data_IF_348279391322
#
_entry.id   IF_348279391322
#
_cell.length_a   1.000
_cell.length_b   1.000
_cell.length_c   1.000
_cell.angle_alpha   90.00
_cell.angle_beta   90.00
_cell.angle_gamma   90.00
#
_symmetry.space_group_name_H-M   'P 1'
#
loop_
_entity.id
_entity.type
_entity.pdbx_description
1 polymer ?
#
# COMPACT_ATOMS: atom_id res chain seq x y z
N UNK A 1 1.96 -25.58 -10.30
CA UNK A 1 1.18 -25.32 -9.27
C UNK A 1 0.11 -25.23 -9.60
N UNK A 2 -0.99 -26.22 -8.82
CA UNK A 2 -1.97 -26.62 -9.26
C UNK A 2 -2.95 -26.30 -8.04
N UNK A 3 -4.81 -26.35 -8.54
CA UNK A 3 -5.45 -25.99 -7.91
C UNK A 3 -5.40 -26.24 -6.44
N UNK A 4 -5.42 -27.75 -6.27
CA UNK A 4 -5.49 -28.60 -5.17
C UNK A 4 -4.35 -28.22 -4.28
N UNK A 5 -3.09 -28.03 -4.90
CA UNK A 5 -1.65 -27.75 -4.31
C UNK A 5 -1.79 -25.79 -3.45
N UNK A 6 -2.49 -25.16 -4.54
CA UNK A 6 -2.68 -23.84 -4.06
C UNK A 6 -3.79 -23.86 -2.82
N UNK A 7 -5.01 -24.53 -2.99
CA UNK A 7 -5.85 -24.39 -1.60
C UNK A 7 -5.40 -24.99 -0.87
N UNK A 8 -4.24 -26.28 -1.06
CA UNK A 8 -3.42 -26.73 0.73
C UNK A 8 -2.71 -25.56 1.46
N UNK A 9 -1.89 -24.99 0.55
CA UNK A 9 -1.01 -24.05 0.43
C UNK A 9 -1.80 -22.82 1.48
N UNK A 10 -2.76 -21.93 0.67
CA UNK A 10 -3.83 -21.28 1.23
C UNK A 10 -4.48 -21.60 2.37
N UNK A 11 -4.86 -22.55 2.41
CA UNK A 11 -4.85 -23.24 4.36
C UNK A 11 -4.21 -23.29 5.36
N UNK A 12 -2.65 -23.51 4.91
CA UNK A 12 -1.49 -23.72 5.58
C UNK A 12 -1.35 -22.37 5.84
N UNK A 13 -1.18 -21.76 5.05
CA UNK A 13 -0.83 -20.15 5.31
C UNK A 13 -2.11 -18.82 6.32
N UNK A 14 -3.72 -19.37 5.99
CA UNK A 14 -4.09 -18.95 6.53
C UNK A 14 -4.06 -19.21 8.31
N UNK A 15 -4.14 -20.29 8.63
CA UNK A 15 -3.87 -21.12 9.97
C UNK A 15 -2.58 -20.46 10.85
N UNK A 16 -1.42 -20.06 9.86
CA UNK A 16 -0.19 -19.64 10.54
C UNK A 16 -0.18 -17.84 10.86
N UNK A 17 -1.29 -17.33 9.98
CA UNK A 17 -0.90 -15.81 9.85
C UNK A 17 -2.70 -15.58 10.43
N UNK A 18 -3.63 -16.23 11.08
CA UNK A 18 -5.09 -15.92 11.72
C UNK A 18 -5.83 -15.31 10.61
N UNK A 19 -5.67 -15.13 8.82
CA UNK A 19 -6.34 -14.06 8.38
C UNK A 19 -7.58 -15.36 7.37
N UNK A 20 -8.49 -15.15 6.82
CA UNK A 20 -9.24 -16.07 6.29
C UNK A 20 -8.78 -16.50 5.02
N UNK A 21 -9.57 -17.84 4.85
CA UNK A 21 -8.94 -18.18 3.21
C UNK A 21 -8.85 -17.66 2.15
N UNK A 22 -10.14 -16.83 2.14
CA UNK A 22 -10.55 -15.75 1.09
C UNK A 22 -9.26 -14.74 0.83
N UNK A 23 -9.28 -13.95 2.26
CA UNK A 23 -7.87 -13.21 2.03
C UNK A 23 -6.65 -13.44 1.97
N UNK A 24 -6.04 -14.73 2.32
CA UNK A 24 -5.01 -15.20 1.87
C UNK A 24 -5.08 -15.80 -0.15
N UNK A 25 -6.01 -16.27 -0.53
CA UNK A 25 -6.04 -16.69 -1.78
C UNK A 25 -6.11 -15.55 -2.18
N UNK A 26 -6.72 -14.09 -2.20
CA UNK A 26 -6.47 -12.49 -2.86
C UNK A 26 -5.10 -12.42 -2.71
N UNK A 27 -4.55 -12.74 -2.02
CA UNK A 27 -2.76 -12.40 -1.35
C UNK A 27 -2.22 -13.00 -2.40
N UNK A 28 -2.53 -14.39 -2.68
CA UNK A 28 -1.77 -15.31 -3.64
C UNK A 28 -1.79 -14.23 -4.71
N UNK A 29 -2.87 -14.06 -5.67
CA UNK A 29 -2.73 -13.13 -6.77
C UNK A 29 -2.52 -12.05 -7.02
N UNK A 30 -2.58 -11.51 -5.80
CA UNK A 30 -1.65 -10.10 -5.38
C UNK A 30 0.17 -10.21 -6.04
N UNK A 31 0.48 -11.29 -5.40
CA UNK A 31 1.44 -11.54 -5.33
C UNK A 31 2.20 -11.59 -6.63
N UNK A 32 1.42 -12.47 -7.18
CA UNK A 32 1.50 -13.36 -8.92
C UNK A 32 1.55 -12.09 -9.96
N UNK A 33 0.54 -11.07 -9.48
CA UNK A 33 0.71 -9.55 -10.60
C UNK A 33 1.68 -9.08 -10.01
N UNK A 34 2.29 -8.84 -9.17
CA UNK A 34 3.60 -8.32 -8.42
C UNK A 34 4.77 -8.60 -9.03
N UNK A 35 5.38 -10.31 -9.20
CA UNK A 35 5.62 -11.21 -10.08
C UNK A 35 5.39 -11.16 -11.41
N UNK A 36 4.58 -10.72 -12.22
CA UNK A 36 4.71 -10.82 -13.55
C UNK A 36 5.21 -9.15 -14.00
N UNK A 37 4.49 -8.09 -13.06
CA UNK A 37 5.14 -6.65 -13.22
C UNK A 37 6.45 -6.81 -12.86
N UNK A 38 7.40 -7.37 -11.96
CA UNK A 38 8.53 -7.14 -11.72
C UNK A 38 9.81 -7.90 -12.67
N UNK A 39 9.22 -9.22 -13.25
CA UNK A 39 9.82 -9.64 -14.36
C UNK A 39 9.77 -9.32 -16.15
N UNK A 40 8.87 -8.05 -16.14
CA UNK A 40 8.09 -7.72 -17.02
C UNK A 40 9.48 -6.46 -17.76
N UNK A 41 9.78 -6.42 -19.03
CA UNK A 41 10.37 -5.19 -19.56
C UNK A 41 10.55 -4.02 -18.92
N UNK A 42 9.08 -3.96 -18.14
CA UNK A 42 8.69 -2.52 -17.91
C UNK A 42 8.73 -1.89 -16.16
N UNK A 43 9.70 -3.24 -15.69
CA UNK A 43 9.98 -3.25 -14.28
C UNK A 43 10.41 -2.21 -13.41
N UNK A 44 11.40 -1.78 -14.15
CA UNK A 44 12.24 -0.44 -13.75
C UNK A 44 10.95 1.43 -14.05
N UNK A 45 10.45 1.09 -14.28
CA UNK A 45 9.38 2.08 -14.77
C UNK A 45 7.81 2.16 -13.43
N UNK A 46 7.98 0.57 -12.97
CA UNK A 46 6.54 0.61 -11.83
C UNK A 46 7.16 0.45 -10.71
N UNK A 47 6.85 1.63 -9.43
CA UNK A 47 7.58 1.24 -8.19
C UNK A 47 6.01 0.97 -7.85
N UNK A 48 7.03 -0.22 -6.95
CA UNK A 48 5.71 -0.88 -5.86
C UNK A 48 5.60 0.25 -4.35
N UNK A 49 3.96 0.81 -4.10
CA UNK A 49 3.77 1.37 -3.50
C UNK A 49 2.42 0.93 -2.46
N UNK A 50 2.22 1.85 -1.71
CA UNK A 50 0.55 1.65 -1.09
C UNK A 50 0.49 0.60 -0.03
N UNK A 51 -0.90 0.22 -0.11
CA UNK A 51 -1.06 -0.98 1.03
C UNK A 51 -0.47 -2.08 1.14
N UNK A 52 -0.66 -2.85 -0.09
CA UNK A 52 0.15 -4.06 -0.72
C UNK A 52 1.76 -3.91 0.37
N UNK A 53 2.57 -3.03 -0.20
CA UNK A 53 3.85 -2.59 -0.02
C UNK A 53 4.02 -2.90 1.77
N UNK A 54 3.03 -2.20 2.42
CA UNK A 54 3.01 -1.63 4.16
C UNK A 54 3.31 -3.26 4.26
N UNK A 55 1.95 -3.85 3.65
CA UNK A 55 1.39 -5.53 4.33
C UNK A 55 2.81 -6.04 4.43
N UNK A 56 4.06 -6.44 3.36
CA UNK A 56 4.80 -7.25 2.96
C UNK A 56 6.33 -6.89 4.31
N UNK A 57 6.03 -4.69 4.50
CA UNK A 57 6.94 -4.49 5.85
C UNK A 57 6.96 -4.71 6.91
N UNK A 58 5.06 -4.88 7.54
CA UNK A 58 4.96 -5.36 8.79
C UNK A 58 4.57 -6.83 9.24
N UNK A 59 4.45 -7.40 8.10
CA UNK A 59 3.25 -8.48 8.03
C UNK A 59 1.99 -8.70 7.80
N UNK A 60 1.41 -9.43 6.88
CA UNK A 60 0.09 -9.84 6.28
C UNK A 60 -0.87 -9.92 7.38
N UNK A 61 -0.68 -10.24 8.78
CA UNK A 61 -1.10 -10.57 9.57
C UNK A 61 -1.58 -8.89 10.59
N UNK A 62 -0.45 -8.39 10.39
CA UNK A 62 -0.42 -7.23 10.88
C UNK A 62 -1.11 -5.64 9.57
N UNK A 63 -1.27 -6.03 8.18
CA UNK A 63 -2.31 -4.89 8.16
C UNK A 63 -2.49 -5.66 6.37
N UNK A 64 -3.83 -6.34 6.46
CA UNK A 64 -4.18 -7.04 4.81
C UNK A 64 -4.52 -6.17 4.11
N UNK A 65 -4.54 -6.21 2.72
CA UNK A 65 -5.30 -4.85 1.48
C UNK A 65 -5.74 -5.90 0.64
N UNK A 66 -6.15 -4.91 -0.22
CA UNK A 66 -7.43 -5.90 -0.97
C UNK A 66 -6.98 -5.62 -2.90
N UNK A 67 -6.09 -4.80 -3.03
CA UNK A 67 -5.38 -4.20 -4.04
C UNK A 67 -4.02 -3.83 -4.15
N UNK A 68 -3.30 -3.85 -5.58
CA UNK A 68 -2.16 -3.14 -5.17
C UNK A 68 -1.50 -1.90 -5.92
N UNK A 69 -0.86 -1.34 -5.83
CA UNK A 69 -0.87 -0.02 -6.14
C UNK A 69 0.80 0.14 -6.47
N UNK A 70 0.95 1.04 -7.59
CA UNK A 70 2.38 1.32 -8.24
C UNK A 70 2.41 2.89 -8.59
N UNK A 71 3.12 3.41 -8.41
CA UNK A 71 3.52 4.49 -9.31
C UNK A 71 4.12 4.04 -10.79
N UNK A 72 4.36 5.15 -11.79
CA UNK A 72 4.48 4.71 -13.06
C UNK A 72 5.41 5.90 -12.94
N UNK A 73 6.64 5.19 -13.73
CA UNK A 73 7.57 6.32 -13.88
C UNK A 73 7.99 6.54 -15.60
N UNK A 74 8.65 7.61 -16.18
CA UNK A 74 9.29 7.13 -17.53
C UNK A 74 8.69 7.05 -18.29
N UNK A 75 7.48 7.49 -18.24
CA UNK A 75 6.06 7.01 -19.13
C UNK A 75 4.74 7.99 -19.56
N UNK A 76 4.31 8.51 -19.98
CA UNK A 76 3.32 9.13 -19.91
C UNK A 76 2.06 8.35 -19.59
N UNK A 77 1.27 8.91 -18.46
CA UNK A 77 0.33 7.95 -17.92
C UNK A 77 -1.10 8.39 -18.84
N UNK A 78 -1.66 7.01 -19.57
CA UNK A 78 -2.98 7.15 -20.31
C UNK A 78 -3.52 6.30 -20.42
N UNK A 79 -4.55 5.73 -20.74
CA UNK A 79 -5.14 4.66 -20.59
C UNK A 79 -4.65 3.76 -21.52
N UNK A 80 -4.39 4.07 -22.61
CA UNK A 80 -3.93 3.57 -24.09
C UNK A 80 -2.36 2.76 -23.21
N UNK A 81 -1.31 3.22 -22.97
CA UNK A 81 -0.20 3.36 -22.42
C UNK A 81 -0.03 1.94 -21.73
N UNK A 82 -1.14 2.02 -20.75
CA UNK A 82 -1.46 0.99 -19.37
C UNK A 82 -2.10 0.29 -19.98
N UNK A 83 -3.23 0.03 -21.03
CA UNK A 83 -3.81 -1.17 -21.44
C UNK A 83 -2.28 -1.80 -21.98
N UNK A 84 -1.58 -1.27 -22.88
CA UNK A 84 -0.52 -1.91 -24.02
C UNK A 84 0.20 -2.62 -22.63
N UNK A 85 0.82 -1.43 -21.89
CA UNK A 85 1.71 -2.31 -21.28
C UNK A 85 1.35 -3.57 -19.70
N UNK A 86 0.21 -3.71 -19.40
CA UNK A 86 -0.46 -4.79 -18.47
C UNK A 86 -0.57 -5.61 -20.15
N UNK A 87 -1.60 -4.96 -21.28
CA UNK A 87 -1.41 -6.73 -22.28
C UNK A 87 0.17 -7.22 -22.33
N UNK A 88 0.84 -7.08 -22.52
CA UNK A 88 2.26 -7.40 -22.62
C UNK A 88 2.65 -7.97 -21.56
N UNK A 89 2.18 -7.11 -20.28
CA UNK A 89 3.36 -8.12 -18.94
C UNK A 89 2.38 -9.09 -18.59
N UNK A 90 1.31 -8.90 -18.71
CA UNK A 90 0.56 -10.24 -18.34
C UNK A 90 -0.03 -11.55 -19.41
N UNK A 91 1.10 -11.39 -20.63
CA UNK A 91 0.99 -12.48 -21.40
C UNK A 91 1.20 -13.49 -20.94
N UNK A 92 0.58 -14.99 -21.69
CA UNK A 92 0.43 -15.84 -21.22
C UNK A 92 2.09 -16.62 -21.08
N UNK A 93 2.56 -17.36 -21.00
CA UNK A 93 4.26 -18.18 -20.95
C UNK A 93 3.54 -19.66 -21.03
N UNK A 94 4.54 -20.41 -21.43
CA UNK A 94 3.82 -21.41 -22.32
C UNK A 94 3.31 -22.57 -20.60
N UNK A 95 4.53 -22.08 -19.58
CA UNK A 95 4.57 -23.03 -18.24
C UNK A 95 3.70 -21.91 -17.36
N UNK A 96 3.14 -21.52 -17.46
CA UNK A 96 1.74 -20.39 -16.74
C UNK A 96 0.91 -21.35 -15.89
N UNK A 97 0.61 -21.68 -14.58
CA UNK A 97 -0.66 -21.83 -14.15
C UNK A 97 -1.31 -21.02 -13.82
N UNK A 98 -1.21 -19.51 -14.40
CA UNK A 98 -2.44 -18.72 -13.70
C UNK A 98 -2.47 -18.07 -15.01
N UNK A 99 -3.92 -17.38 -15.78
CA UNK A 99 -3.89 -16.72 -16.85
C UNK A 99 -4.59 -14.97 -16.73
N UNK A 100 -4.02 -14.25 -16.95
CA UNK A 100 -4.80 -13.07 -16.53
C UNK A 100 -5.24 -12.36 -17.51
N UNK A 101 -6.05 -11.79 -17.43
CA UNK A 101 -7.36 -11.23 -18.16
C UNK A 101 -7.75 -9.67 -17.90
N UNK A 102 -7.07 -8.73 -18.22
CA UNK A 102 -7.48 -7.05 -18.59
C UNK A 102 -9.05 -7.06 -18.85
N UNK A 103 -9.43 -7.13 -17.20
CA UNK A 103 -11.17 -6.65 -17.50
C UNK A 103 -11.72 -5.26 -18.43
N UNK A 104 -11.00 -4.13 -17.25
CA UNK A 104 -11.10 -2.61 -17.72
C UNK A 104 -10.54 -1.89 -17.08
N UNK A 105 -10.50 -0.85 -17.36
CA UNK A 105 -9.86 0.17 -16.51
C UNK A 105 -10.37 1.38 -16.58
N UNK A 106 -10.53 2.12 -15.64
CA UNK A 106 -11.50 3.28 -15.04
C UNK A 106 -10.42 4.15 -14.59
N UNK A 107 -10.93 5.42 -14.58
CA UNK A 107 -10.04 6.44 -13.91
C UNK A 107 -10.22 7.02 -12.96
N UNK A 108 -9.39 7.22 -11.73
CA UNK A 108 -9.35 6.72 -10.68
C UNK A 108 -8.81 8.13 -10.10
N UNK A 109 -9.54 9.32 -9.33
CA UNK A 109 -9.02 10.09 -8.64
C UNK A 109 -8.24 10.15 -6.96
N UNK A 110 -6.59 9.96 -7.79
CA UNK A 110 -5.45 9.89 -6.76
C UNK A 110 -5.72 10.98 -6.18
N UNK A 111 -4.88 11.34 -4.75
CA UNK A 111 -4.99 12.65 -4.12
C UNK A 111 -3.72 13.82 -4.99
N UNK A 112 -2.96 13.09 -5.95
CA UNK A 112 -2.26 13.49 -6.96
C UNK A 112 -2.30 14.29 -8.20
N UNK A 113 -1.86 15.80 -8.43
CA UNK A 113 -2.00 16.47 -9.54
C UNK A 113 -2.41 15.64 -10.86
N UNK A 114 -2.11 14.47 -11.38
CA UNK A 114 -2.34 13.37 -12.57
C UNK A 114 -3.13 12.54 -12.26
N UNK A 115 -3.90 12.13 -10.65
CA UNK A 115 -4.93 11.16 -11.02
C UNK A 115 -3.95 9.48 -11.21
N UNK A 116 -4.90 8.53 -11.70
CA UNK A 116 -4.63 7.64 -11.70
C UNK A 116 -5.60 6.68 -13.05
N UNK A 117 -5.33 5.32 -12.84
CA UNK A 117 -6.39 4.38 -13.39
C UNK A 117 -6.29 3.48 -12.65
N UNK A 118 -7.38 2.67 -12.24
CA UNK A 118 -8.04 1.29 -11.63
C UNK A 118 -7.89 -0.13 -12.89
N UNK A 119 -7.18 -0.52 -13.19
CA UNK A 119 -7.13 -1.73 -13.93
C UNK A 119 -7.73 -2.68 -13.28
N UNK A 120 -9.09 -3.47 -13.70
CA UNK A 120 -9.44 -4.63 -12.69
C UNK A 120 -8.62 -5.95 -13.84
N UNK A 121 -7.68 -6.77 -12.95
CA UNK A 121 -7.28 -7.92 -13.55
C UNK A 121 -7.76 -9.11 -13.29
N UNK A 122 -8.15 -9.96 -14.11
CA UNK A 122 -9.20 -11.13 -13.36
C UNK A 122 -8.35 -12.10 -13.61
N UNK A 123 -7.57 -12.76 -12.89
CA UNK A 123 -6.63 -14.07 -12.40
C UNK A 123 -7.39 -15.40 -13.10
N UNK A 124 -6.86 -16.33 -13.59
CA UNK A 124 -7.77 -17.27 -13.44
C UNK A 124 -6.28 -18.97 -13.72
N UNK A 125 -7.15 -19.52 -12.37
CA UNK A 125 -6.46 -20.92 -12.35
C UNK A 125 -7.41 -22.12 -12.34
N UNK A 126 -7.33 -22.76 -13.44
CA UNK A 126 -8.31 -23.77 -13.54
C UNK A 126 -9.46 -23.20 -13.14
N UNK A 127 -10.72 -23.81 -12.25
CA UNK A 127 -12.04 -23.18 -12.22
C UNK A 127 -12.05 -21.76 -11.19
N UNK A 128 -10.73 -21.44 -10.19
CA UNK A 128 -10.33 -20.03 -9.77
C UNK A 128 -11.12 -19.17 -10.68
N UNK A 129 -11.81 -18.11 -9.94
CA UNK A 129 -11.54 -16.76 -10.91
C UNK A 129 -11.50 -15.70 -9.79
N UNK A 130 -10.21 -15.25 -10.31
CA UNK A 130 -10.07 -13.38 -8.51
C UNK A 130 -9.96 -12.26 -9.33
N UNK A 131 -10.60 -11.14 -9.05
CA UNK A 131 -10.29 -9.97 -9.83
C UNK A 131 -9.26 -9.55 -8.50
N UNK A 132 -8.50 -8.99 -9.15
CA UNK A 132 -7.41 -8.21 -8.43
C UNK A 132 -7.48 -6.78 -9.03
N UNK A 133 -7.51 -5.64 -8.26
CA UNK A 133 -7.76 -4.04 -8.75
C UNK A 133 -5.58 -4.21 -8.35
N UNK A 134 -5.63 -3.36 -9.81
CA UNK A 134 -4.11 -2.79 -9.80
C UNK A 134 -4.48 -1.41 -10.13
N UNK A 135 -4.17 -0.32 -8.98
CA UNK A 135 -4.09 1.05 -9.16
C UNK A 135 -2.49 1.08 -9.66
N UNK A 136 -2.85 2.24 -10.53
CA UNK A 136 -1.68 2.82 -11.50
C UNK A 136 -1.67 4.27 -11.50
N UNK A 137 -0.61 5.03 -10.42
CA UNK A 137 -1.17 6.60 -10.65
C UNK A 137 0.68 7.20 -11.44
N UNK A 138 1.04 8.32 -11.10
CA UNK A 138 2.02 8.61 -11.23
C UNK A 138 2.30 10.37 -11.34
N UNK A 139 3.66 10.88 -10.66
CA UNK A 139 3.90 11.73 -10.58
C UNK A 139 4.44 12.39 -9.02
N UNK A 140 4.21 11.20 -8.01
CA UNK A 140 4.37 11.19 -6.71
C UNK A 140 5.98 11.33 -6.78
N UNK A 141 6.23 12.24 -5.59
CA UNK A 141 7.63 12.44 -5.51
C UNK A 141 8.17 11.33 -4.23
N UNK A 142 9.09 10.76 -4.67
CA UNK A 142 9.77 9.46 -4.01
C UNK A 142 11.56 10.09 -3.07
N UNK A 143 11.39 10.27 -1.80
CA UNK A 143 12.59 10.82 -0.96
C UNK A 143 13.17 9.10 -0.67
N UNK A 144 14.19 9.66 -0.83
CA UNK A 144 15.48 9.96 -1.26
C UNK A 144 15.19 9.40 -2.69
N UNK A 145 14.89 8.56 -3.43
CA UNK A 145 14.67 7.79 -4.79
C UNK A 145 13.94 6.77 -4.39
N UNK A 146 13.52 5.89 -5.26
CA UNK A 146 13.11 4.17 -5.25
C UNK A 146 13.79 3.36 -5.01
N UNK A 147 13.58 2.45 -3.59
CA UNK A 147 14.43 1.52 -3.58
C UNK A 147 14.52 -0.02 -4.25
N UNK A 148 15.69 -0.90 -3.93
CA UNK A 148 15.34 -2.08 -4.88
C UNK A 148 14.80 -2.83 -3.51
N UNK A 149 13.75 -3.12 -3.48
CA UNK A 149 12.62 -3.77 -2.30
C UNK A 149 13.40 -5.31 -2.92
N UNK A 150 13.31 -6.22 -2.02
CA UNK A 150 12.82 -7.57 -1.84
C UNK A 150 11.96 -7.92 -1.44
N UNK A 151 10.88 -8.52 -2.02
CA UNK A 151 8.77 -9.02 -1.61
C UNK A 151 9.65 -10.78 -1.10
N UNK A 152 9.84 -10.76 0.19
CA UNK A 152 9.76 -12.69 0.51
C UNK A 152 8.23 -12.79 -0.11
N UNK A 153 8.27 -14.05 -0.18
CA UNK A 153 6.40 -14.55 -0.82
C UNK A 153 6.14 -15.14 0.90
N UNK A 154 4.46 -14.89 0.99
CA UNK A 154 4.29 -15.59 2.29
C UNK A 154 3.65 -17.43 1.94
N UNK A 155 4.25 -17.61 0.98
CA UNK A 155 3.41 -18.94 -0.20
C UNK A 155 4.59 -19.74 -0.01
N UNK A 156 6.23 -19.08 -0.21
CA UNK A 156 7.24 -19.62 -0.33
C UNK A 156 8.44 -19.10 -0.45
N UNK A 157 9.94 -19.73 -0.56
CA UNK A 157 11.07 -18.97 -0.36
C UNK A 157 12.00 -17.98 -1.94
N UNK A 158 11.09 -17.93 -2.46
CA UNK A 158 10.84 -17.28 -3.80
C UNK A 158 10.90 -15.24 -3.32
N UNK A 159 11.95 -14.84 -3.96
CA UNK A 159 11.66 -13.27 -3.82
C UNK A 159 12.03 -12.67 -5.44
N UNK A 160 11.31 -11.89 -5.04
CA UNK A 160 10.41 -10.72 -6.16
C UNK A 160 11.45 -9.47 -5.74
N UNK A 161 12.19 -9.05 -6.39
CA UNK A 161 12.99 -7.75 -6.55
C UNK A 161 12.35 -7.15 -7.53
N UNK A 162 12.08 -6.52 -6.86
CA UNK A 162 11.31 -4.63 -7.71
C UNK A 162 11.32 -3.24 -7.06
N UNK A 163 11.55 -2.12 -7.65
CA UNK A 163 11.63 -0.80 -7.35
C UNK A 163 10.39 -0.90 -6.55
N UNK A 164 10.77 -0.10 -5.45
CA UNK A 164 9.73 -0.01 -4.12
C UNK A 164 9.63 2.33 -3.60
N UNK A 165 8.40 2.76 -2.84
CA UNK A 165 8.97 3.34 -2.36
C UNK A 165 9.72 2.84 -0.70
N UNK A 166 10.82 4.11 -0.48
CA UNK A 166 11.18 3.55 1.05
C UNK A 166 9.96 4.07 2.28
N UNK A 167 10.39 3.43 3.29
CA UNK A 167 9.39 3.67 4.43
C UNK A 167 8.94 5.28 4.71
N UNK A 168 10.05 6.04 4.50
CA UNK A 168 9.97 7.43 4.77
C UNK A 168 9.13 7.74 4.00
N UNK A 169 8.96 7.81 2.47
CA UNK A 169 7.62 8.18 1.73
C UNK A 169 6.61 8.31 1.80
N UNK A 170 6.56 6.61 2.38
CA UNK A 170 5.04 5.75 2.42
C UNK A 170 4.67 6.82 3.62
N UNK A 171 5.35 7.04 4.59
CA UNK A 171 4.89 7.67 6.05
C UNK A 171 4.80 9.24 5.74
N UNK A 172 5.52 10.35 4.96
CA UNK A 172 5.20 11.81 4.39
C UNK A 172 3.94 11.39 3.52
N UNK A 173 4.02 10.67 2.76
CA UNK A 173 2.33 10.70 1.73
C UNK A 173 1.14 10.87 2.79
N UNK A 174 1.08 9.68 3.81
CA UNK A 174 0.23 9.70 5.02
C UNK A 174 -0.17 10.31 5.90
N UNK A 175 1.32 10.86 6.24
CA UNK A 175 1.02 12.60 7.38
C UNK A 175 0.59 13.28 6.47
N UNK A 176 1.00 13.53 5.06
CA UNK A 176 0.46 14.65 4.34
C UNK A 176 -0.97 14.55 4.25
N UNK A 177 -1.60 13.68 3.57
CA UNK A 177 -2.87 13.05 3.03
C UNK A 177 -3.67 13.38 4.65
N UNK A 178 -3.36 12.67 6.13
CA UNK A 178 -4.25 13.22 7.47
C UNK A 178 -3.86 14.47 7.44
N UNK A 179 -2.88 15.52 6.88
CA UNK A 179 -2.82 16.66 7.47
C UNK A 179 -3.81 17.97 6.35
N UNK A 180 -3.79 17.26 5.25
CA UNK A 180 -4.67 17.62 4.29
C UNK A 180 -6.23 17.86 4.30
N UNK A 181 -6.39 16.45 4.55
CA UNK A 181 -8.15 16.29 4.97
C UNK A 181 -8.78 16.57 6.27
N UNK A 182 -7.71 16.45 7.01
CA UNK A 182 -8.05 17.42 8.79
C UNK A 182 -9.37 16.33 8.46
N UNK A 183 -10.60 17.40 9.18
CA UNK A 183 -11.75 16.39 9.78
C UNK A 183 -12.54 15.60 8.25
N UNK A 184 -12.72 16.32 7.45
CA UNK A 184 -12.89 15.36 6.27
C UNK A 184 -12.22 14.12 5.75
N UNK A 185 -11.43 13.76 6.45
CA UNK A 185 -11.07 12.25 6.24
C UNK A 185 -11.58 11.45 6.65
N UNK A 186 -11.94 10.65 5.36
CA UNK A 186 -12.19 8.99 6.33
C UNK A 186 -11.36 7.29 5.99
N UNK A 187 -10.48 7.61 5.42
CA UNK A 187 -9.65 7.14 5.71
C UNK A 187 -8.84 6.72 7.18
N UNK A 188 -9.75 5.72 7.64
CA UNK A 188 -8.86 5.09 8.72
C UNK A 188 -7.65 4.56 8.77
N UNK A 189 -7.46 3.82 8.06
CA UNK A 189 -6.46 3.06 7.06
C UNK A 189 -5.22 4.03 7.40
N UNK A 190 -5.02 5.31 7.05
CA UNK A 190 -3.99 5.95 7.09
C UNK A 190 -3.26 6.26 8.40
N UNK A 191 -4.44 6.44 9.52
CA UNK A 191 -3.81 6.56 11.05
C UNK A 191 -3.57 5.08 11.29
N UNK A 192 -4.20 4.06 11.08
CA UNK A 192 -3.57 2.88 11.64
C UNK A 192 -2.07 2.22 11.07
N UNK A 193 -1.98 3.23 9.55
CA UNK A 193 -0.70 2.59 8.94
C UNK A 193 0.76 3.70 9.59
N UNK A 194 0.43 4.62 10.19
CA UNK A 194 1.37 5.27 11.11
C UNK A 194 1.58 4.71 12.28
N UNK A 195 0.56 4.12 12.98
CA UNK A 195 0.90 3.34 14.31
C UNK A 195 1.49 2.42 13.81
N UNK A 196 1.20 1.14 13.16
CA UNK A 196 1.84 -0.17 13.05
C UNK A 196 3.19 0.25 12.68
N UNK A 197 3.42 1.20 11.80
CA UNK A 197 4.68 1.67 11.16
C UNK A 197 5.88 2.03 12.41
N UNK A 198 5.11 2.90 13.41
CA UNK A 198 5.61 3.10 14.47
C UNK A 198 6.07 2.06 15.65
N UNK A 199 5.26 1.25 15.69
CA UNK A 199 4.54 -0.10 16.82
C UNK A 199 6.04 -1.06 16.29
N UNK A 200 6.21 -0.95 14.93
CA UNK A 200 6.94 -2.41 14.32
C UNK A 200 8.13 -2.07 13.55
N UNK A 201 8.51 -0.65 13.30
CA UNK A 201 9.68 -0.22 11.92
C UNK A 201 9.68 0.74 12.54
N UNK A 202 9.94 0.95 13.74
CA UNK A 202 10.20 2.81 13.89
C UNK A 202 11.57 3.10 14.14
N UNK A 203 12.58 1.74 13.96
CA UNK A 203 14.18 1.82 14.50
C UNK A 203 14.70 2.07 12.85
N UNK A 204 13.57 1.23 11.82
CA UNK A 204 13.93 0.75 10.53
C UNK A 204 13.51 2.39 9.67
N UNK A 205 13.02 3.60 10.22
CA UNK A 205 12.92 4.92 10.18
C UNK A 205 13.76 5.76 10.39
N UNK A 206 14.66 6.15 9.07
CA UNK A 206 15.44 7.53 9.19
C UNK A 206 14.77 9.01 9.25
N UNK A 207 14.83 9.39 10.75
CA UNK A 207 14.25 10.83 10.96
C UNK A 207 14.61 11.82 10.17
N UNK A 208 16.10 12.02 9.64
CA UNK A 208 16.62 13.30 8.82
C UNK A 208 15.61 12.54 7.02
N UNK A 209 15.90 11.72 7.11
CA UNK A 209 14.98 11.38 5.65
C UNK A 209 13.80 11.45 5.24
N UNK A 210 13.18 11.18 6.48
CA UNK A 210 11.49 11.25 6.59
C UNK A 210 11.01 12.68 7.06
N UNK A 211 11.86 13.69 7.43
CA UNK A 211 12.08 14.71 7.53
C UNK A 211 11.75 15.74 5.79
N UNK A 212 12.60 15.20 5.17
CA UNK A 212 12.91 15.94 4.16
C UNK A 212 11.62 14.99 3.23
N UNK A 213 11.49 13.80 3.27
CA UNK A 213 10.40 13.29 2.84
C UNK A 213 8.96 13.97 2.84
N UNK A 214 8.88 14.27 4.09
CA UNK A 214 7.84 15.35 4.12
C UNK A 214 8.01 16.67 3.85
N UNK A 215 8.98 17.35 3.93
CA UNK A 215 9.09 18.86 3.37
C UNK A 215 8.81 18.57 1.73
N UNK A 216 9.07 17.40 1.14
CA UNK A 216 9.32 17.60 -0.46
C UNK A 216 7.91 16.88 -1.15
N UNK A 217 7.13 16.18 -0.39
CA UNK A 217 5.60 15.74 -0.37
C UNK A 217 4.32 16.80 -0.32
N UNK A 218 4.73 17.50 0.81
CA UNK A 218 4.01 18.22 1.20
C UNK A 218 3.89 19.66 0.62
N UNK A 219 5.17 20.04 0.00
CA UNK A 219 5.39 20.91 -0.60
C UNK A 219 4.87 20.64 -2.47
N UNK A 220 5.29 19.24 -3.27
CA UNK A 220 4.46 18.68 -4.23
C UNK A 220 3.07 19.18 -4.40
N UNK A 221 2.57 18.68 -3.41
CA UNK A 221 1.40 18.26 -3.25
C UNK A 221 0.22 19.52 -2.48
N UNK A 222 1.21 20.99 -2.60
CA UNK A 222 0.82 22.22 -2.08
C UNK A 222 -0.21 22.47 -1.06
N UNK A 223 0.47 21.77 0.09
CA UNK A 223 0.26 21.54 1.43
C UNK A 223 0.85 22.24 2.62
N UNK A 224 0.73 23.47 3.11
CA UNK A 224 1.82 23.69 4.38
C UNK A 224 2.65 22.69 5.51
N UNK A 225 3.20 22.82 5.36
CA UNK A 225 4.33 21.84 6.21
C UNK A 225 4.72 22.40 7.35
N UNK A 226 3.96 22.31 8.32
CA UNK A 226 3.62 22.80 9.93
C UNK A 226 3.53 21.40 10.95
N UNK A 227 4.78 21.22 11.58
CA UNK A 227 4.32 19.82 12.56
C UNK A 227 3.70 20.30 13.84
N UNK A 228 3.90 21.54 14.24
CA UNK A 228 2.64 22.11 15.32
C UNK A 228 1.20 21.81 15.00
N UNK A 229 0.59 22.15 13.77
CA UNK A 229 -0.54 22.36 13.24
C UNK A 229 -0.67 20.82 13.06
N UNK A 230 0.18 20.14 12.54
CA UNK A 230 -0.12 18.37 12.46
C UNK A 230 -0.72 17.68 13.34
N UNK A 231 0.42 18.02 14.22
CA UNK A 231 0.00 17.38 16.77
C UNK A 231 -1.02 18.14 16.29
N UNK A 232 -1.48 19.01 16.59
CA UNK A 232 -2.84 19.79 16.84
C UNK A 232 -3.66 19.12 16.39
N UNK A 233 -3.95 19.05 14.86
CA UNK A 233 -5.14 18.23 14.06
C UNK A 233 -5.23 16.74 14.92
N UNK A 234 -4.12 16.07 14.88
CA UNK A 234 -4.49 14.73 15.40
C UNK A 234 -4.89 14.95 17.11
N UNK A 235 -4.36 15.74 17.78
CA UNK A 235 -4.97 15.76 19.66
C UNK A 235 -6.45 16.14 19.22
N UNK A 236 -6.74 16.86 18.47
CA UNK A 236 -8.27 17.44 18.02
C UNK A 236 -9.07 16.30 17.64
N UNK A 237 -8.38 15.37 16.74
CA UNK A 237 -8.95 14.11 16.29
C UNK A 237 -9.32 12.96 17.08
N UNK A 238 -8.14 12.82 17.97
CA UNK A 238 -8.60 11.70 19.72
C UNK A 238 -9.67 11.58 19.72
N UNK A 239 -10.45 12.90 20.43
CA UNK A 239 -11.09 13.03 20.93
C UNK A 239 -12.90 13.29 20.41
N UNK A 240 -12.23 13.52 18.96
CA UNK A 240 -13.74 13.15 18.35
C UNK A 240 -14.40 12.07 17.71
N UNK A 241 -15.89 12.42 18.45
CA UNK A 241 -16.67 11.53 18.10
C UNK A 241 -17.06 10.87 16.98
N UNK A 242 -16.88 11.69 15.89
CA UNK A 242 -17.14 11.14 14.75
C UNK A 242 -15.91 9.64 14.04
N UNK A 243 -14.88 10.53 14.56
CA UNK A 243 -13.63 9.33 14.52
C UNK A 243 -13.71 8.49 15.14
N UNK A 244 -13.89 8.36 15.96
CA UNK A 244 -13.94 7.49 17.16
C UNK A 244 -14.94 6.14 16.85
N UNK A 245 -16.45 7.17 16.04
CA UNK A 245 -17.39 5.94 15.74
C UNK A 245 -16.82 5.07 14.48
N UNK A 246 -15.85 5.91 13.51
CA UNK A 246 -15.64 5.94 12.15
C UNK A 246 -14.32 4.42 12.70
N UNK A 247 -13.04 4.59 13.64
CA UNK A 247 -12.62 4.07 14.08
C UNK A 247 -12.72 2.74 14.58
N UNK A 248 -13.95 2.48 15.42
CA UNK A 248 -14.62 1.44 15.95
C UNK A 248 -15.11 0.45 14.76
N UNK A 249 -16.22 1.31 13.93
CA UNK A 249 -16.54 0.80 12.95
C UNK A 249 -15.09 0.15 11.67
N UNK A 250 -14.04 0.26 11.88
CA UNK A 250 -13.02 -0.05 11.22
C UNK A 250 -12.27 -1.39 11.60
N UNK A 251 -11.98 -1.26 13.12
CA UNK A 251 -11.40 -2.46 13.94
C UNK A 251 -12.28 -3.52 14.17
N UNK A 252 -13.89 -3.45 13.93
CA UNK A 252 -14.33 -4.09 13.71
C UNK A 252 -14.29 -5.01 12.47
N UNK A 253 -14.20 -4.48 11.61
CA UNK A 253 -13.94 -5.31 10.26
C UNK A 253 -12.73 -5.69 9.83
N UNK A 254 -11.48 -5.25 10.44
CA UNK A 254 -10.09 -5.46 10.00
C UNK A 254 -9.51 -6.22 11.65
N UNK A 255 -9.49 -7.60 11.54
CA UNK A 255 -9.16 -8.53 12.48
C UNK A 255 -7.83 -8.04 13.71
N UNK A 256 -6.70 -7.20 12.80
CA UNK A 256 -5.39 -6.36 12.58
C UNK A 256 -5.36 -5.33 13.67
N UNK A 257 -6.43 -4.90 13.80
CA UNK A 257 -7.09 -2.87 14.42
C UNK A 257 -8.13 -3.69 15.65
N UNK A 258 -8.78 -4.47 15.57
CA UNK A 258 -9.96 -4.98 16.30
C UNK A 258 -9.83 -4.59 18.05
N UNK A 259 -8.28 -5.12 18.62
CA UNK A 259 -7.97 -4.58 19.99
C UNK A 259 -7.32 -3.23 20.32
N UNK A 260 -7.21 -2.54 19.08
CA UNK A 260 -6.62 -1.20 19.57
C UNK A 260 -7.32 0.21 19.50
N UNK A 261 -7.01 0.58 20.55
CA UNK A 261 -8.00 1.98 20.58
C UNK A 261 -7.57 3.18 19.68
N UNK A 262 -8.71 4.06 19.58
CA UNK A 262 -8.50 5.23 18.40
C UNK A 262 -7.34 6.31 18.98
N UNK A 263 -7.35 6.57 20.45
CA UNK A 263 -6.27 7.01 21.19
C UNK A 263 -4.91 6.71 21.26
N UNK A 264 -4.40 5.15 21.02
CA UNK A 264 -3.48 4.43 21.08
C UNK A 264 -3.53 4.62 19.09
N UNK A 265 -3.61 4.80 18.44
CA UNK A 265 -3.47 4.67 17.21
C UNK A 265 -2.87 6.12 17.33
N UNK A 266 -3.36 7.52 17.63
CA UNK A 266 -3.34 8.82 17.27
C UNK A 266 -2.25 9.23 18.13
N UNK A 267 -1.88 8.30 19.40
CA UNK A 267 -1.22 9.02 20.49
C UNK A 267 0.85 8.17 19.98
N UNK A 268 0.28 7.10 19.28
CA UNK A 268 1.83 6.65 18.00
C UNK A 268 1.91 7.70 17.26
N UNK A 269 0.78 7.76 16.69
CA UNK A 269 0.65 8.61 15.29
C UNK A 269 1.81 9.86 15.81
N UNK A 270 1.56 10.63 16.48
CA UNK A 270 1.78 11.84 17.35
C UNK A 270 3.36 11.80 17.33
N UNK A 271 3.67 10.31 17.88
CA UNK A 271 4.97 10.36 18.75
C UNK A 271 5.84 10.19 17.23
N UNK A 272 5.16 9.68 16.11
CA UNK A 272 6.08 9.33 15.05
C UNK A 272 6.56 11.00 14.46
N UNK A 273 4.82 11.83 14.45
CA UNK A 273 5.47 13.39 13.70
C UNK A 273 6.35 13.78 14.78
N UNK A 274 5.96 13.71 16.28
CA UNK A 274 7.15 14.55 16.95
C UNK A 274 8.71 14.47 16.27
N UNK A 275 8.90 13.03 16.39
CA UNK A 275 10.09 12.70 15.51
C UNK A 275 10.68 13.55 14.81
N UNK A 276 10.09 13.95 13.85
CA UNK A 276 10.35 15.05 12.29
C UNK A 276 10.46 16.50 13.31
N UNK A 277 10.29 16.60 14.44
CA UNK A 277 10.80 18.48 14.76
C UNK A 277 12.12 18.40 15.04
N UNK A 278 12.50 19.68 14.92
CA UNK A 278 13.94 20.03 14.70
C UNK A 278 14.34 19.87 16.85
N UNK A 279 15.77 18.61 16.38
CA UNK A 279 16.16 18.92 17.56
C UNK A 279 17.09 20.30 17.15
N UNK A 280 16.46 21.53 17.77
CA UNK A 280 16.95 22.59 18.02
C UNK A 280 18.35 22.91 19.29
#
# INVERSE_FOLDING_TARGET
>A
MNKAKLTALCHKVSKEVGLSFNAVMLYYFLESILKKLAGSKYSERFIFKGGFLLSSVVGIDSRSTVDIDFLLRNMQLSEENIVQMLNETLKPEEFDDIFYELQNIVPIKEEDQYGGFRANILCKMENIRQIVPLDIATGDVITPHPIDYKYVSSFGEEEIIIKAYPIETMLAEKIQTIYARGFLNSRSKDYYDLYIIYKLKDKDVNVEILREACRKTFSYRKTEFDIGKIIDLLEKLKINEAFLKRWQAYSRKNLYAKDITFEEVLDNGIKMVEKIKNEN
#
